data_IF_549459188565
#
_entry.id   IF_549459188565
#
_cell.length_a   1.000
_cell.length_b   1.000
_cell.length_c   1.000
_cell.angle_alpha   90.00
_cell.angle_beta   90.00
_cell.angle_gamma   90.00
#
_symmetry.space_group_name_H-M   'P 1'
#
loop_
_entity.id
_entity.type
_entity.pdbx_description
1 polymer ?
#
# COMPACT_ATOMS: atom_id res chain seq x y z
N UNK A 1 -6.45 -4.35 16.87
CA UNK A 1 -7.86 -3.68 15.92
C UNK A 1 -7.15 -2.57 14.88
N UNK A 2 -7.98 -2.76 14.15
CA UNK A 2 -7.44 -1.84 12.79
C UNK A 2 -8.07 -0.72 13.06
N UNK A 3 -7.95 0.66 12.42
CA UNK A 3 -7.57 1.90 12.45
C UNK A 3 -9.19 1.69 11.70
N UNK A 4 -10.55 2.86 12.26
CA UNK A 4 -11.64 3.15 11.73
C UNK A 4 -11.54 3.61 10.02
N UNK A 5 -12.05 2.71 9.35
CA UNK A 5 -11.97 3.07 7.66
C UNK A 5 -10.65 2.04 6.82
N UNK A 6 -10.03 1.56 7.57
CA UNK A 6 -9.40 0.37 6.95
C UNK A 6 -9.98 -1.03 7.37
N UNK A 7 -9.72 -1.58 6.05
CA UNK A 7 -10.36 -3.31 5.83
C UNK A 7 -9.01 -4.14 6.01
N UNK A 8 -9.27 -4.94 7.17
CA UNK A 8 -8.14 -5.58 7.77
C UNK A 8 -7.72 -6.73 6.24
N UNK A 9 -8.66 -7.17 5.79
CA UNK A 9 -8.48 -7.80 4.43
C UNK A 9 -7.49 -6.90 3.15
N UNK A 10 -8.19 -6.11 3.13
CA UNK A 10 -7.59 -4.75 2.33
C UNK A 10 -5.22 -4.53 2.59
N UNK A 11 -5.71 -4.35 3.87
CA UNK A 11 -4.28 -4.09 4.38
C UNK A 11 -3.16 -5.75 4.32
N UNK A 12 -4.04 -6.81 4.42
CA UNK A 12 -3.62 -8.20 4.55
C UNK A 12 -2.89 -7.98 2.78
N UNK A 13 -3.40 -7.59 1.86
CA UNK A 13 -3.25 -7.89 0.36
C UNK A 13 -2.06 -6.72 -0.25
N UNK A 14 -2.50 -5.79 0.47
CA UNK A 14 -1.19 -4.76 0.08
C UNK A 14 0.17 -5.34 0.52
N UNK A 15 -0.26 -5.91 1.64
CA UNK A 15 1.06 -5.81 2.83
C UNK A 15 2.07 -7.31 1.53
N UNK A 16 1.11 -8.39 1.67
CA UNK A 16 1.35 -9.60 0.54
C UNK A 16 1.96 -8.95 -0.73
N UNK A 17 1.29 -8.05 -1.38
CA UNK A 17 1.56 -7.86 -2.46
C UNK A 17 3.17 -6.98 -2.57
N UNK A 18 3.01 -6.17 -2.01
CA UNK A 18 4.77 -5.22 -1.51
C UNK A 18 5.73 -5.80 -1.15
N UNK A 19 5.48 -6.55 0.12
CA UNK A 19 6.42 -7.38 0.49
C UNK A 19 6.86 -9.13 -0.29
N UNK A 20 6.34 -9.51 -0.90
CA UNK A 20 6.41 -10.19 -2.20
C UNK A 20 7.02 -10.11 -3.01
N UNK A 21 7.57 -8.62 -3.43
CA UNK A 21 8.45 -8.35 -4.01
C UNK A 21 9.13 -7.22 -3.42
N UNK A 22 9.59 -7.14 -2.70
CA UNK A 22 10.13 -5.98 -1.29
C UNK A 22 11.37 -5.27 -2.63
N UNK A 23 11.91 -5.81 -3.13
CA UNK A 23 12.93 -5.35 -3.99
C UNK A 23 12.56 -4.53 -5.35
N UNK A 24 11.32 -4.71 -5.50
CA UNK A 24 10.75 -3.94 -6.99
C UNK A 24 9.91 -2.45 -6.00
N UNK A 25 9.75 -1.39 -6.97
CA UNK A 25 9.40 -0.33 -6.78
C UNK A 25 7.91 -0.69 -6.65
N UNK A 26 7.41 0.36 -5.54
CA UNK A 26 5.98 0.05 -5.31
C UNK A 26 4.85 0.10 -6.60
N UNK A 27 5.16 1.01 -7.64
CA UNK A 27 4.48 1.23 -8.98
C UNK A 27 4.53 -0.04 -9.59
N UNK A 28 5.33 -1.13 -8.98
CA UNK A 28 5.17 -2.41 -9.57
C UNK A 28 5.07 -3.67 -9.16
N UNK A 29 5.41 -3.08 -7.90
CA UNK A 29 4.87 -4.16 -6.91
C UNK A 29 3.58 -4.55 -6.24
N UNK A 30 3.02 -3.05 -6.45
CA UNK A 30 1.56 -2.83 -6.02
C UNK A 30 0.35 -2.64 -7.62
N UNK A 31 1.38 -3.14 -8.49
CA UNK A 31 0.58 -3.10 -9.87
C UNK A 31 -0.82 -3.47 -10.23
N UNK A 32 -0.60 -4.89 -9.87
CA UNK A 32 -1.65 -5.95 -9.74
C UNK A 32 -2.91 -5.41 -8.66
N UNK A 33 -2.79 -4.26 -7.74
CA UNK A 33 -3.46 -3.98 -6.99
C UNK A 33 -4.60 -2.75 -6.98
N UNK A 34 -5.79 -2.93 -7.94
CA UNK A 34 -6.34 -1.84 -8.35
C UNK A 34 -6.47 -0.78 -7.24
N UNK A 35 -6.06 0.26 -7.85
CA UNK A 35 -6.36 1.75 -7.52
C UNK A 35 -5.12 1.70 -6.32
N UNK A 36 -4.11 1.01 -6.15
CA UNK A 36 -2.65 0.96 -4.96
C UNK A 36 -2.29 2.43 -5.74
N UNK A 37 -1.72 2.40 -7.14
CA UNK A 37 -0.70 3.51 -7.28
C UNK A 37 -1.56 4.50 -7.67
N UNK A 38 -2.76 5.22 -7.60
CA UNK A 38 -3.81 5.86 -7.38
C UNK A 38 -3.53 7.00 -5.43
N UNK A 39 -3.78 5.67 -5.07
CA UNK A 39 -3.39 5.96 -3.06
C UNK A 39 -2.05 6.64 -3.13
N UNK A 40 -1.18 6.01 -3.67
CA UNK A 40 0.04 6.58 -3.39
C UNK A 40 0.09 8.13 -3.76
N UNK A 41 0.08 8.21 -5.04
CA UNK A 41 -0.38 9.45 -5.86
C UNK A 41 -1.06 10.43 -4.65
N UNK A 42 -2.09 10.09 -3.87
CA UNK A 42 -2.90 11.02 -3.47
C UNK A 42 -2.40 11.33 -1.93
N UNK A 43 -1.74 10.12 -1.08
CA UNK A 43 -0.53 10.33 -0.32
C UNK A 43 0.63 10.87 -0.41
N UNK A 44 0.71 11.37 -1.54
CA UNK A 44 2.57 12.30 -1.51
C UNK A 44 3.15 10.72 -1.22
N UNK A 45 3.16 9.48 -1.60
CA UNK A 45 4.21 8.67 -1.29
C UNK A 45 4.60 8.53 -2.67
N UNK A 46 6.08 8.91 -3.21
CA UNK A 46 6.73 8.03 -4.29
C UNK A 46 6.88 6.73 -4.77
N UNK A 47 6.35 6.26 -5.57
CA UNK A 47 5.72 5.00 -6.50
C UNK A 47 7.15 4.15 -6.73
N UNK A 48 8.32 5.29 -6.33
CA UNK A 48 9.64 4.75 -6.58
C UNK A 48 9.82 4.38 -5.33
N UNK A 49 9.85 4.35 -4.25
CA UNK A 49 10.16 3.59 -3.25
C UNK A 49 9.78 2.27 -3.38
N UNK A 50 10.31 1.68 -2.26
CA UNK A 50 9.97 -0.17 -1.74
C UNK A 50 9.53 -0.02 -0.79
N UNK A 51 9.03 -1.51 -0.64
CA UNK A 51 8.46 -1.46 0.77
C UNK A 51 8.98 -1.19 1.61
N UNK A 52 10.23 -1.98 1.69
CA UNK A 52 11.11 -1.61 2.99
C UNK A 52 11.04 -0.74 3.40
N UNK A 53 10.80 0.35 2.58
CA UNK A 53 11.28 1.82 3.03
C UNK A 53 9.95 2.54 3.89
N UNK A 54 8.93 1.63 3.42
CA UNK A 54 7.06 2.39 4.29
C UNK A 54 7.10 2.10 5.47
N UNK A 55 7.17 2.82 6.26
CA UNK A 55 5.87 3.12 7.89
C UNK A 55 4.98 1.89 7.71
N UNK A 56 4.51 1.11 8.86
CA UNK A 56 3.37 0.69 9.19
C UNK A 56 2.51 1.91 9.19
N UNK A 57 2.58 2.93 9.08
CA UNK A 57 1.56 4.30 9.67
C UNK A 57 1.14 4.23 7.98
N UNK A 58 2.15 4.52 6.96
CA UNK A 58 2.28 4.44 5.66
C UNK A 58 1.44 3.39 4.97
N UNK A 59 1.42 2.35 5.15
CA UNK A 59 0.90 1.44 4.80
C UNK A 59 -0.70 1.37 5.08
N UNK A 60 -0.98 1.90 6.50
CA UNK A 60 -2.52 1.85 7.12
C UNK A 60 -3.21 2.83 5.78
N UNK A 61 -2.38 3.75 5.51
CA UNK A 61 -3.06 4.87 5.27
C UNK A 61 -3.29 4.87 3.71
N UNK A 62 -2.45 3.88 2.80
CA UNK A 62 -2.43 3.36 1.55
C UNK A 62 -3.51 2.41 1.70
N UNK A 63 -4.12 1.41 2.68
CA UNK A 63 -4.98 0.47 3.50
C UNK A 63 -6.29 1.16 3.21
N UNK A 64 -6.43 2.32 4.22
CA UNK A 64 -7.59 3.02 4.01
C UNK A 64 -7.78 4.28 2.49
N UNK A 65 -7.12 4.57 1.83
CA UNK A 65 -7.29 4.73 0.94
C UNK A 65 -8.15 3.92 -0.47
N UNK A 66 -7.47 2.58 -0.07
CA UNK A 66 -8.15 1.44 -0.83
C UNK A 66 -9.51 1.07 -0.47
N UNK A 67 -9.40 1.43 0.69
CA UNK A 67 -10.86 0.82 1.33
C UNK A 67 -12.09 1.44 1.22
N UNK A 68 -12.05 2.97 0.51
CA UNK A 68 -12.68 4.17 0.51
C UNK A 68 -13.45 4.26 -0.51
#
# INVERSE_FOLDING_TARGET
DMPDGVSARMLERLTEAAFGQRRKMLRQSLKGLPGALNALERLGIDPARRAETLSVAEFVSVARELSA
#
